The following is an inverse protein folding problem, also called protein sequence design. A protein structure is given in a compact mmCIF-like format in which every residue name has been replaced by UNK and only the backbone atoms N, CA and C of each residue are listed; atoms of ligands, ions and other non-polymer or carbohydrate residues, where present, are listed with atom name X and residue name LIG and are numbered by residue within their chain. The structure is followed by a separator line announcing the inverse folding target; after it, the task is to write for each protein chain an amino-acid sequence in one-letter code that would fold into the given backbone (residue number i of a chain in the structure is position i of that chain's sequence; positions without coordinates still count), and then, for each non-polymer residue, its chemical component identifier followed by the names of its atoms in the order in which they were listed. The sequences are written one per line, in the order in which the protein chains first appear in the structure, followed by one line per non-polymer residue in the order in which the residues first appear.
data_IF_218460629468
#
_entry.id   IF_218460629468
#
_cell.length_a   1.000
_cell.length_b   1.000
_cell.length_c   1.000
_cell.angle_alpha   90.00
_cell.angle_beta   90.00
_cell.angle_gamma   90.00
#
_symmetry.space_group_name_H-M   'P 1'
#
loop_
_entity.id
_entity.type
_entity.pdbx_description
1 polymer ?
#
# COMPACT_ATOMS: atom_id res chain seq x y z
N UNK A 1 0.73 29.16 54.59
CA UNK A 1 1.38 28.42 53.01
C UNK A 1 1.37 28.82 52.50
N UNK A 2 2.67 29.39 51.75
CA UNK A 2 3.02 30.36 50.45
C UNK A 2 3.49 28.89 49.66
N UNK A 3 2.35 28.67 48.78
CA UNK A 3 2.80 27.49 47.31
C UNK A 3 3.43 28.08 46.74
N UNK A 4 4.95 28.06 46.33
CA UNK A 4 5.47 28.84 45.15
C UNK A 4 6.13 27.79 44.09
N UNK A 5 5.28 28.08 43.16
CA UNK A 5 5.43 27.21 41.79
C UNK A 5 6.15 27.57 40.94
N UNK A 6 7.70 27.29 40.95
CA UNK A 6 8.73 27.42 39.73
C UNK A 6 8.47 27.14 38.42
N UNK A 7 8.30 27.87 38.09
CA UNK A 7 7.99 27.63 36.15
C UNK A 7 9.17 27.75 35.68
N UNK A 8 10.19 26.82 35.96
CA UNK A 8 11.36 26.43 35.38
C UNK A 8 11.50 24.50 34.91
N UNK A 9 10.86 24.53 34.25
CA UNK A 9 11.17 23.06 33.36
C UNK A 9 10.95 22.82 31.34
N UNK A 10 10.65 24.03 31.04
CA UNK A 10 10.24 23.87 29.85
C UNK A 10 11.58 23.98 28.53
N UNK A 11 12.58 24.79 28.99
CA UNK A 11 13.66 24.99 28.00
C UNK A 11 14.87 24.01 27.28
N UNK A 12 15.25 23.07 28.54
CA UNK A 12 15.94 22.15 28.66
C UNK A 12 15.84 20.63 27.50
N UNK A 13 14.49 21.02 27.25
CA UNK A 13 13.53 19.93 26.91
C UNK A 13 13.54 19.85 25.38
N UNK A 14 13.52 21.06 24.85
CA UNK A 14 13.59 21.66 23.49
C UNK A 14 15.26 21.07 22.69
N UNK A 15 16.13 21.72 23.79
CA UNK A 15 17.51 21.73 23.28
C UNK A 15 17.88 20.15 22.82
N UNK A 16 17.20 19.72 23.64
CA UNK A 16 17.65 18.24 23.85
C UNK A 16 17.08 17.55 22.79
N UNK A 17 15.72 17.51 22.13
CA UNK A 17 15.25 17.51 21.13
C UNK A 17 15.45 17.60 19.60
N UNK A 18 16.24 19.17 19.34
CA UNK A 18 16.81 19.49 18.54
C UNK A 18 18.06 18.51 18.24
N UNK A 19 18.84 18.44 19.47
CA UNK A 19 20.09 17.50 19.23
C UNK A 19 20.03 15.69 18.90
N UNK A 20 18.91 15.40 18.89
CA UNK A 20 18.46 14.15 18.72
C UNK A 20 17.77 14.15 17.08
N UNK A 21 17.08 15.23 16.98
CA UNK A 21 17.15 15.50 15.11
C UNK A 21 18.34 16.01 14.17
N UNK A 22 19.22 16.45 14.56
CA UNK A 22 20.44 16.68 14.33
C UNK A 22 21.24 15.37 14.37
N UNK A 23 21.19 14.73 15.33
CA UNK A 23 22.03 13.12 15.10
C UNK A 23 21.36 12.17 14.74
N UNK A 24 19.64 11.63 14.35
CA UNK A 24 18.98 11.18 13.49
C UNK A 24 19.54 11.50 11.82
N UNK A 25 19.61 12.92 11.42
CA UNK A 25 19.95 13.21 10.04
C UNK A 25 21.30 13.09 10.30
N UNK A 26 22.13 13.04 10.76
CA UNK A 26 23.47 12.66 10.58
C UNK A 26 23.69 11.36 10.35
N UNK A 27 22.75 10.20 11.24
CA UNK A 27 22.94 8.95 11.13
C UNK A 27 22.15 8.78 9.57
N UNK A 28 21.56 9.13 9.22
CA UNK A 28 20.25 8.81 8.20
C UNK A 28 21.28 9.56 7.05
N UNK A 29 22.22 10.23 7.29
CA UNK A 29 23.42 10.25 6.01
C UNK A 29 24.73 9.76 5.29
N UNK A 30 24.48 8.93 6.91
CA UNK A 30 25.80 8.58 6.44
C UNK A 30 25.23 6.82 6.26
N UNK A 31 23.96 6.26 6.12
CA UNK A 31 22.76 6.06 5.65
C UNK A 31 23.03 5.64 4.20
N UNK A 32 22.66 6.67 3.41
CA UNK A 32 22.48 6.93 2.63
C UNK A 32 23.63 6.68 1.53
N UNK A 33 24.95 7.85 2.29
CA UNK A 33 25.94 6.87 1.37
C UNK A 33 26.75 5.94 1.31
N UNK A 34 26.03 4.73 2.09
CA UNK A 34 26.21 3.34 1.87
C UNK A 34 25.43 2.22 1.48
N UNK A 35 24.08 2.97 1.62
CA UNK A 35 22.85 1.92 1.28
C UNK A 35 22.54 2.05 -0.10
N UNK A 36 22.18 1.79 -1.59
CA UNK A 36 21.74 1.51 -2.39
C UNK A 36 21.10 2.26 -2.44
N UNK A 37 20.30 2.99 -3.25
CA UNK A 37 18.59 4.12 -3.40
C UNK A 37 17.66 3.05 -3.64
N UNK A 38 17.99 2.20 -4.26
CA UNK A 38 16.94 0.80 -4.71
C UNK A 38 16.40 0.11 -3.09
N UNK A 39 17.53 -0.18 -2.64
CA UNK A 39 17.35 -0.61 -1.29
C UNK A 39 16.13 0.63 -0.08
N UNK A 40 16.94 1.52 -0.48
CA UNK A 40 16.32 2.83 0.55
C UNK A 40 14.53 3.16 0.04
N UNK A 41 14.41 2.39 -1.17
CA UNK A 41 13.34 2.66 -1.78
C UNK A 41 12.16 1.71 -1.11
N UNK A 42 12.83 0.11 -0.98
CA UNK A 42 12.16 -0.68 -0.18
C UNK A 42 11.97 -0.59 0.98
N UNK A 43 12.85 -0.20 1.80
CA UNK A 43 12.45 0.01 3.46
C UNK A 43 11.50 0.81 3.41
N UNK A 44 11.51 1.92 2.50
CA UNK A 44 10.42 2.96 2.64
C UNK A 44 9.12 2.51 2.42
N UNK A 45 9.04 1.89 1.11
CA UNK A 45 7.49 1.05 1.04
C UNK A 45 7.41 -0.21 2.16
N UNK A 46 8.29 -0.57 2.34
CA UNK A 46 7.54 -1.81 3.86
C UNK A 46 7.11 -0.53 4.97
N UNK A 47 8.16 0.25 5.22
CA UNK A 47 7.43 1.00 6.18
C UNK A 47 6.21 1.79 6.43
N UNK A 48 5.65 2.13 4.84
CA UNK A 48 4.43 2.40 4.37
C UNK A 48 3.69 1.67 4.48
N UNK A 49 3.76 0.13 4.36
CA UNK A 49 3.05 -0.82 4.53
C UNK A 49 2.78 -0.89 5.84
N UNK A 50 3.80 -1.51 7.00
CA UNK A 50 3.68 -1.47 8.21
C UNK A 50 3.11 -0.58 9.04
N UNK A 51 3.42 0.66 8.77
CA UNK A 51 2.44 1.99 9.45
C UNK A 51 1.34 1.69 8.83
N UNK A 52 0.32 0.82 8.07
CA UNK A 52 -0.58 1.13 7.16
C UNK A 52 -1.22 2.67 7.23
N UNK A 53 -0.11 3.02 6.16
CA UNK A 53 -0.76 4.15 5.40
C UNK A 53 -1.17 4.19 4.29
N UNK A 54 -2.05 5.09 4.34
CA UNK A 54 -3.45 4.34 3.27
C UNK A 54 -2.81 5.88 1.69
N UNK A 55 -3.19 4.87 1.05
CA UNK A 55 -3.71 5.24 -0.60
C UNK A 55 -4.58 6.35 -0.70
N UNK A 56 -5.22 6.32 0.16
CA UNK A 56 -6.54 7.47 -0.10
C UNK A 56 -6.74 8.76 0.54
N UNK A 57 -5.74 8.20 1.42
CA UNK A 57 -6.05 9.54 2.68
C UNK A 57 -4.74 10.85 2.09
N UNK A 58 -5.01 11.98 2.16
CA UNK A 58 -3.83 13.23 1.90
C UNK A 58 -2.71 12.90 2.97
N UNK A 59 -1.90 13.14 2.04
CA UNK A 59 -0.45 12.26 2.87
C UNK A 59 -0.30 13.28 4.32
N UNK A 60 -0.91 14.29 4.51
CA UNK A 60 -0.50 15.13 5.97
C UNK A 60 -1.16 14.18 6.93
N UNK A 61 -2.17 13.46 6.59
CA UNK A 61 -2.93 12.87 7.53
C UNK A 61 -2.02 11.39 7.70
N UNK A 62 -1.45 10.58 7.00
CA UNK A 62 -0.72 9.62 7.65
C UNK A 62 0.73 9.95 7.40
N UNK A 63 1.15 10.92 7.13
CA UNK A 63 2.65 11.63 7.71
C UNK A 63 3.08 11.54 9.11
N UNK A 64 1.86 11.60 10.17
CA UNK A 64 2.48 11.52 11.28
C UNK A 64 2.74 9.89 11.90
N UNK A 65 2.22 9.16 10.97
CA UNK A 65 2.58 7.97 11.59
C UNK A 65 3.67 7.02 10.82
N UNK A 66 4.48 7.85 10.12
CA UNK A 66 6.30 7.54 9.63
C UNK A 66 7.23 8.40 10.13
N UNK A 67 6.89 9.67 10.56
CA UNK A 67 8.08 10.57 10.44
C UNK A 67 9.16 10.20 11.47
N UNK A 68 8.19 9.60 12.48
CA UNK A 68 9.08 9.04 14.01
C UNK A 68 9.83 7.59 13.47
N UNK A 69 9.73 7.34 12.52
CA UNK A 69 10.30 5.89 12.00
C UNK A 69 12.02 6.83 11.13
N UNK A 70 13.47 5.72 11.43
CA UNK A 70 14.32 6.19 11.23
C UNK A 70 14.35 6.03 9.69
N UNK A 71 13.84 5.30 9.02
CA UNK A 71 13.48 4.52 7.61
C UNK A 71 13.17 6.07 6.86
N UNK A 72 12.26 6.75 7.32
CA UNK A 72 11.91 7.87 6.69
C UNK A 72 12.76 9.20 6.08
N UNK A 73 14.08 9.06 6.48
CA UNK A 73 14.76 10.14 6.64
C UNK A 73 15.94 9.23 5.59
N UNK A 74 16.20 8.08 4.94
CA UNK A 74 16.44 7.44 4.41
C UNK A 74 16.51 8.07 2.80
N UNK A 75 14.97 8.81 2.72
CA UNK A 75 15.13 9.12 1.48
C UNK A 75 15.02 10.76 1.30
N UNK A 76 15.52 11.92 0.39
CA UNK A 76 15.17 13.30 0.54
C UNK A 76 13.51 13.69 0.29
N UNK A 77 13.24 14.77 0.63
CA UNK A 77 11.98 15.21 0.13
C UNK A 77 11.05 15.06 -1.10
N UNK A 78 12.51 15.09 -2.34
CA UNK A 78 11.81 14.59 -3.58
C UNK A 78 11.31 13.34 -3.85
N UNK A 79 12.27 12.39 -3.42
CA UNK A 79 12.22 11.21 -3.81
C UNK A 79 11.55 10.50 -2.79
N UNK A 80 10.69 10.92 -1.34
CA UNK A 80 9.58 10.49 -0.88
C UNK A 80 8.51 10.67 -1.34
N UNK A 81 8.39 12.09 -2.30
CA UNK A 81 7.02 12.23 -2.90
C UNK A 81 7.03 11.32 -4.52
N UNK A 82 8.03 10.82 -5.02
CA UNK A 82 7.91 10.56 -6.29
C UNK A 82 7.59 9.05 -5.85
N UNK A 83 8.24 8.15 -4.65
CA UNK A 83 7.93 7.46 -4.75
C UNK A 83 6.16 6.56 -3.40
N UNK A 84 5.87 7.79 -2.81
CA UNK A 84 4.62 7.85 -2.63
C UNK A 84 3.42 8.14 -3.50
N UNK A 85 4.19 9.17 -4.74
CA UNK A 85 2.69 9.30 -5.96
C UNK A 85 2.49 7.98 -6.66
N UNK A 86 4.21 6.68 -6.48
CA UNK A 86 3.94 5.80 -7.46
C UNK A 86 3.37 4.45 -6.23
N UNK A 87 3.97 4.55 -5.37
CA UNK A 87 2.39 3.31 -4.47
C UNK A 87 1.03 3.96 -4.37
N UNK A 88 0.61 5.03 -4.39
CA UNK A 88 -0.58 5.49 -5.16
C UNK A 88 -1.01 5.07 -6.03
N UNK A 89 -0.54 5.52 -7.21
CA UNK A 89 -0.51 4.83 -8.72
C UNK A 89 -0.92 3.38 -8.50
N UNK A 90 0.60 2.28 -8.06
CA UNK A 90 0.16 1.27 -8.08
C UNK A 90 -1.17 0.89 -7.13
N UNK A 91 -1.19 1.01 -5.81
CA UNK A 91 -2.64 0.51 -5.23
C UNK A 91 -3.70 0.94 -5.77
N UNK A 92 -3.94 1.97 -6.19
CA UNK A 92 -5.45 1.99 -7.36
C UNK A 92 -5.25 1.28 -8.75
N UNK A 93 -3.98 0.46 -8.85
CA UNK A 93 -3.97 -0.06 -10.13
C UNK A 93 -4.26 -1.61 -9.70
N UNK A 94 -4.59 -2.31 -8.59
CA UNK A 94 -3.90 -3.27 -7.64
C UNK A 94 -5.99 -3.53 -7.22
N UNK A 95 -6.17 -2.58 -6.66
CA UNK A 95 -7.78 -1.97 -6.47
C UNK A 95 -8.36 -2.55 -7.70
N UNK A 96 -7.98 -2.31 -8.96
CA UNK A 96 -8.61 -2.52 -10.12
C UNK A 96 -8.78 -3.59 -10.84
N UNK A 97 -7.33 -4.12 -10.68
CA UNK A 97 -6.70 -5.46 -11.45
C UNK A 97 -7.65 -6.51 -10.19
N UNK A 98 -7.68 -6.83 -9.03
CA UNK A 98 -7.85 -7.53 -7.76
C UNK A 98 -9.86 -7.66 -8.62
N UNK A 99 -10.47 -6.41 -8.54
CA UNK A 99 -12.15 -6.43 -8.96
C UNK A 99 -12.31 -7.22 -10.37
N UNK A 100 -11.13 -7.17 -11.43
CA UNK A 100 -11.66 -7.62 -12.81
C UNK A 100 -11.37 -9.03 -12.29
N UNK A 101 -9.95 -9.94 -11.61
CA UNK A 101 -9.67 -11.26 -11.51
C UNK A 101 -10.25 -11.75 -10.92
N UNK A 102 -11.31 -11.12 -9.44
CA UNK A 102 -12.14 -11.85 -8.99
C UNK A 102 -13.59 -12.15 -10.14
N UNK A 103 -13.58 -11.14 -10.66
CA UNK A 103 -15.08 -11.68 -11.88
C UNK A 103 -14.36 -12.91 -12.91
N UNK A 104 -13.30 -12.15 -13.47
CA UNK A 104 -12.75 -13.75 -14.16
C UNK A 104 -12.56 -15.22 -13.55
N UNK A 105 -11.88 -14.98 -12.41
CA UNK A 105 -11.66 -16.42 -11.50
C UNK A 105 -13.37 -17.00 -11.66
N UNK A 106 -14.30 -16.18 -11.31
CA UNK A 106 -15.65 -16.67 -11.41
C UNK A 106 -16.14 -17.10 -12.49
N UNK A 107 -15.89 -16.41 -13.61
CA UNK A 107 -15.95 -17.20 -15.25
C UNK A 107 -15.48 -18.29 -15.05
N UNK A 108 -14.26 -18.09 -15.03
CA UNK A 108 -13.26 -19.44 -15.44
C UNK A 108 -13.83 -20.58 -14.62
N UNK A 109 -13.87 -20.55 -13.61
CA UNK A 109 -14.57 -21.48 -12.81
C UNK A 109 -16.27 -22.41 -13.11
N UNK A 110 -16.82 -20.97 -13.24
CA UNK A 110 -18.12 -21.80 -13.83
C UNK A 110 -18.11 -22.17 -15.69
N UNK A 111 -17.18 -21.79 -16.37
CA UNK A 111 -16.62 -22.76 -17.63
C UNK A 111 -16.06 -24.43 -17.31
N UNK A 112 -15.04 -24.03 -16.32
CA UNK A 112 -14.55 -25.48 -16.07
C UNK A 112 -15.67 -26.03 -15.39
N UNK A 113 -16.35 -25.85 -14.62
CA UNK A 113 -17.72 -26.40 -14.37
C UNK A 113 -18.20 -26.94 -15.27
N UNK A 114 -18.97 -26.68 -16.31
CA UNK A 114 -19.51 -26.79 -17.36
C UNK A 114 -19.32 -27.90 -18.52
N UNK A 115 -17.49 -27.85 -18.59
CA UNK A 115 -16.72 -28.47 -19.28
C UNK A 115 -16.76 -29.99 -18.71
N UNK A 116 -16.38 -30.15 -17.53
CA UNK A 116 -16.45 -30.97 -16.70
C UNK A 116 -18.09 -31.87 -16.46
N UNK A 117 -18.69 -30.70 -16.15
CA UNK A 117 -20.26 -31.49 -16.39
C UNK A 117 -21.02 -31.56 -17.63
N UNK A 118 -19.95 -31.86 -18.51
CA UNK A 118 -20.02 -31.99 -20.45
C UNK A 118 -21.50 -31.43 -20.51
N UNK A 119 -21.65 -29.80 -20.35
CA UNK A 119 -23.30 -29.37 -20.41
C UNK A 119 -22.68 -28.38 -21.56
N UNK A 120 -22.28 -29.12 -22.63
CA UNK A 120 -22.20 -28.09 -23.97
C UNK A 120 -23.50 -27.82 -23.93
N UNK A 121 -24.07 -26.39 -24.25
CA UNK A 121 -25.18 -25.51 -24.92
C UNK A 121 -26.05 -25.85 -26.15
N UNK A 122 -25.31 -27.71 -26.64
CA UNK A 122 -25.86 -28.03 -27.48
C UNK A 122 -26.89 -28.95 -27.23
N UNK A 123 -27.77 -29.03 -25.84
CA UNK A 123 -28.74 -29.60 -25.34
C UNK A 123 -29.75 -28.66 -25.82
N UNK A 124 -30.06 -28.73 -27.49
CA UNK A 124 -31.33 -28.86 -28.01
C UNK A 124 -31.79 -29.92 -27.73
N UNK A 125 -33.15 -29.91 -27.27
CA UNK A 125 -33.82 -31.21 -27.08
C UNK A 125 -33.97 -31.92 -28.23
N UNK A 126 -33.00 -32.47 -28.44
CA UNK A 126 -33.36 -33.39 -29.90
C UNK A 126 -34.77 -34.21 -30.22
N UNK A 127 -35.87 -33.81 -29.28
CA UNK A 127 -37.37 -34.42 -29.48
C UNK A 127 -38.34 -33.29 -30.58
N UNK A 128 -38.01 -32.14 -30.71
CA UNK A 128 -38.60 -31.27 -31.96
C UNK A 128 -37.78 -31.89 -33.54
N UNK A 129 -37.17 -32.35 -33.72
CA UNK A 129 -36.45 -32.29 -34.98
C UNK A 129 -37.29 -34.07 -35.52
N UNK A 130 -37.71 -34.92 -34.63
CA UNK A 130 -38.03 -36.12 -34.82
C UNK A 130 -39.35 -35.94 -35.82
N UNK A 131 -40.00 -34.75 -35.73
CA UNK A 131 -41.48 -34.52 -35.97
C UNK A 131 -42.03 -33.97 -37.52
N UNK A 132 -40.56 -33.53 -37.95
CA UNK A 132 -40.75 -33.24 -39.82
C UNK A 132 -40.73 -33.64 -40.57
N UNK A 133 -40.39 -35.68 -40.61
CA UNK A 133 -39.74 -36.64 -41.97
C UNK A 133 -41.22 -37.64 -41.96
N UNK A 134 -42.86 -37.56 -41.00
CA UNK A 134 -43.82 -38.07 -41.41
C UNK A 134 -44.94 -37.18 -42.49
N UNK A 135 -44.69 -36.85 -43.52
CA UNK A 135 -45.48 -36.60 -44.55
C UNK A 135 -45.36 -36.92 -45.70
#
# INVERSE_FOLDING_TARGET
MNINISGKKCAGVIDAGKQAAVEAEIRAARERAVVPFEQRVCRFLQMLHESEVSAFSPWEKELHKIVFDSRYLLLTSKERKQVFDKYVRERAEEERKEKKNRLQAKKTAFRELMDEAKLHSKFVPNHLLSMKNKF
#
